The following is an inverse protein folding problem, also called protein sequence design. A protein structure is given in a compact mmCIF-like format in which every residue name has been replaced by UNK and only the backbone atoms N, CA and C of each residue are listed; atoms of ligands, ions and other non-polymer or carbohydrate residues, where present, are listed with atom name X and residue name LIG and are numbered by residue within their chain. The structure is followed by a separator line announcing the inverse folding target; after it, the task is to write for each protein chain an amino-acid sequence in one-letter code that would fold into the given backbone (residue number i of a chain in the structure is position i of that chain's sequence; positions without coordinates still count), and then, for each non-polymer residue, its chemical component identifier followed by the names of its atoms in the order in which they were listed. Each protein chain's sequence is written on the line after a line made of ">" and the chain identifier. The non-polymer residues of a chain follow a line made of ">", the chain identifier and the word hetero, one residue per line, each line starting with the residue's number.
data_IF_312167903941
#
_entry.id   IF_312167903941
#
_cell.length_a   1.000
_cell.length_b   1.000
_cell.length_c   1.000
_cell.angle_alpha   90.00
_cell.angle_beta   90.00
_cell.angle_gamma   90.00
#
_symmetry.space_group_name_H-M   'P 1'
#
loop_
_entity.id
_entity.type
_entity.pdbx_description
1 polymer ?
#
# COMPACT_ATOMS: atom_id res chain seq x y z
N UNK A 1 -60.58 -9.46 43.30
CA UNK A 1 -60.15 -10.39 44.25
C UNK A 1 -59.58 -11.30 43.43
N UNK A 2 -58.29 -11.26 43.74
CA UNK A 2 -57.04 -12.63 42.76
C UNK A 2 -55.91 -11.36 42.49
N UNK A 3 -54.76 -11.47 43.50
CA UNK A 3 -53.58 -12.14 43.49
C UNK A 3 -52.89 -12.63 42.14
N UNK A 4 -51.46 -11.90 42.02
CA UNK A 4 -50.75 -12.37 40.87
C UNK A 4 -49.67 -11.79 40.76
N UNK A 5 -48.54 -11.78 41.19
CA UNK A 5 -47.14 -12.05 41.49
C UNK A 5 -46.12 -11.62 40.24
N UNK A 6 -44.79 -10.85 40.70
CA UNK A 6 -44.11 -10.29 39.72
C UNK A 6 -43.53 -10.61 38.81
N UNK A 7 -42.42 -9.86 38.28
CA UNK A 7 -41.21 -10.74 37.80
C UNK A 7 -40.10 -9.50 37.41
N UNK A 8 -38.98 -9.93 37.98
CA UNK A 8 -37.78 -8.53 37.36
C UNK A 8 -37.63 -9.06 35.85
N UNK A 9 -37.46 -7.72 35.44
CA UNK A 9 -36.58 -7.37 34.23
C UNK A 9 -35.55 -7.22 34.52
N UNK A 10 -34.58 -7.90 34.03
CA UNK A 10 -32.90 -7.81 33.61
C UNK A 10 -32.92 -6.95 33.14
N UNK A 11 -32.49 -5.86 33.66
CA UNK A 11 -31.40 -4.92 33.20
C UNK A 11 -30.16 -5.86 32.03
N UNK A 12 -30.69 -6.22 31.30
CA UNK A 12 -29.42 -6.96 30.33
C UNK A 12 -28.46 -5.57 30.20
N UNK A 13 -27.65 -5.46 30.49
CA UNK A 13 -26.25 -4.54 30.31
C UNK A 13 -25.32 -4.76 29.02
N UNK A 14 -25.33 -3.86 28.26
CA UNK A 14 -24.51 -3.24 27.65
C UNK A 14 -23.17 -4.03 27.17
N UNK A 15 -23.30 -5.22 26.18
CA UNK A 15 -22.13 -5.16 25.47
C UNK A 15 -22.29 -5.76 24.05
N UNK A 16 -22.21 -4.95 23.50
CA UNK A 16 -22.14 -4.60 21.59
C UNK A 16 -20.59 -5.20 21.61
N UNK A 17 -20.10 -6.14 21.98
CA UNK A 17 -18.53 -6.57 21.28
C UNK A 17 -18.33 -5.90 20.33
N UNK A 18 -18.01 -4.93 20.09
CA UNK A 18 -17.64 -4.31 18.64
C UNK A 18 -15.88 -4.39 18.22
N UNK A 19 -15.54 -5.88 18.86
CA UNK A 19 -14.52 -6.67 18.34
C UNK A 19 -14.45 -6.97 16.79
N UNK A 20 -15.21 -6.34 15.92
CA UNK A 20 -15.43 -6.14 14.49
C UNK A 20 -14.45 -5.01 14.12
N UNK A 21 -13.39 -5.77 14.52
CA UNK A 21 -12.10 -5.24 13.52
C UNK A 21 -12.34 -4.80 12.22
N UNK A 22 -12.34 -3.51 11.81
CA UNK A 22 -12.40 -2.88 11.13
C UNK A 22 -11.11 -2.31 10.70
N UNK A 23 -10.67 -3.46 10.31
CA UNK A 23 -9.32 -2.96 9.30
C UNK A 23 -9.88 -2.35 8.15
N UNK A 24 -10.54 -1.16 8.51
CA UNK A 24 -10.87 -0.83 6.83
C UNK A 24 -9.37 0.26 6.39
N UNK A 25 -8.57 -0.72 5.50
CA UNK A 25 -7.72 0.19 4.82
C UNK A 25 -8.41 1.54 3.96
N UNK A 26 -7.62 2.20 4.31
CA UNK A 26 -7.61 3.57 3.95
C UNK A 26 -8.05 4.00 2.89
N UNK A 27 -9.24 4.02 1.77
CA UNK A 27 -9.10 4.22 0.54
C UNK A 27 -8.30 5.25 -0.17
N UNK A 28 -7.55 4.73 -1.05
CA UNK A 28 -6.73 5.28 -1.65
C UNK A 28 -7.32 6.75 -2.01
N UNK A 29 -7.02 7.79 -2.36
CA UNK A 29 -7.01 9.18 -2.65
C UNK A 29 -6.91 8.78 -4.75
N UNK A 30 -7.71 9.84 -4.76
CA UNK A 30 -8.16 9.52 -6.60
C UNK A 30 -6.88 10.00 -6.92
N UNK A 31 -5.55 10.54 -6.81
CA UNK A 31 -4.44 10.81 -7.50
C UNK A 31 -4.03 9.65 -7.46
N UNK A 32 -3.59 9.05 -6.19
CA UNK A 32 -2.92 7.88 -6.31
C UNK A 32 -3.21 6.34 -6.83
N UNK A 33 -5.00 6.14 -7.19
CA UNK A 33 -5.71 5.41 -7.79
C UNK A 33 -5.59 5.60 -9.68
N UNK A 34 -5.40 6.78 -9.95
CA UNK A 34 -4.76 7.71 -11.13
C UNK A 34 -3.67 6.89 -11.40
N UNK A 35 -2.51 6.80 -10.50
CA UNK A 35 -0.84 6.89 -10.64
C UNK A 35 -0.95 5.08 -10.97
N UNK A 36 -1.92 4.26 -10.02
CA UNK A 36 -1.82 2.70 -9.92
C UNK A 36 -2.35 2.76 -11.43
N UNK A 37 -3.34 3.20 -12.07
CA UNK A 37 -3.73 2.94 -13.01
C UNK A 37 -2.94 3.23 -14.24
N UNK A 38 -2.20 4.09 -14.12
CA UNK A 38 -0.92 4.91 -15.40
C UNK A 38 0.08 3.42 -14.85
N UNK A 39 0.61 2.87 -13.81
CA UNK A 39 1.74 1.87 -13.75
C UNK A 39 0.61 0.57 -14.35
N UNK A 40 -0.38 0.24 -14.30
CA UNK A 40 -0.98 -1.07 -14.62
C UNK A 40 -1.23 -0.82 -16.06
N UNK A 41 -1.63 0.14 -16.80
CA UNK A 41 -1.43 0.10 -18.49
C UNK A 41 -0.11 0.48 -19.27
N UNK A 42 0.92 0.72 -18.32
CA UNK A 42 1.96 0.33 -18.99
C UNK A 42 3.07 -1.12 -18.74
N UNK A 43 2.47 -1.61 -17.60
CA UNK A 43 3.13 -2.64 -17.22
C UNK A 43 3.98 -2.39 -16.06
N UNK A 44 3.84 -3.11 -15.27
CA UNK A 44 5.05 -3.20 -13.64
C UNK A 44 6.58 -3.87 -14.08
N UNK A 45 6.27 -4.39 -14.44
CA UNK A 45 7.81 -5.29 -15.15
C UNK A 45 8.51 -4.63 -16.19
N UNK A 46 7.61 -3.64 -17.43
CA UNK A 46 8.18 -2.93 -18.16
C UNK A 46 8.99 -1.82 -17.51
N UNK A 47 8.28 -0.79 -16.57
CA UNK A 47 8.29 -0.01 -15.81
C UNK A 47 9.73 -0.21 -15.13
N UNK A 48 9.15 -1.45 -14.38
CA UNK A 48 10.86 -2.17 -13.17
C UNK A 48 12.26 -2.13 -14.34
N UNK A 49 11.87 -3.01 -15.27
CA UNK A 49 13.18 -3.11 -16.39
C UNK A 49 13.98 -1.70 -17.14
N UNK A 50 12.79 -0.85 -17.20
CA UNK A 50 13.25 0.53 -18.00
C UNK A 50 14.00 1.14 -17.04
N UNK A 51 13.19 1.41 -15.49
CA UNK A 51 13.99 2.16 -14.59
C UNK A 51 15.58 1.53 -14.15
N UNK A 52 15.19 0.00 -14.16
CA UNK A 52 16.71 -0.92 -14.16
C UNK A 52 17.95 -0.52 -15.40
N UNK A 53 17.23 -0.90 -16.55
CA UNK A 53 18.60 -0.02 -17.48
C UNK A 53 18.40 1.21 -17.21
N UNK A 54 18.08 2.37 -16.55
CA UNK A 54 18.40 3.72 -16.44
C UNK A 54 19.48 3.50 -15.32
N UNK A 55 19.47 2.69 -14.50
CA UNK A 55 20.44 2.86 -13.12
C UNK A 55 21.60 2.27 -13.65
N UNK A 56 21.40 1.15 -14.47
CA UNK A 56 22.51 0.47 -14.83
C UNK A 56 23.34 1.20 -15.39
N UNK A 57 22.67 2.19 -16.47
CA UNK A 57 23.59 3.03 -17.33
C UNK A 57 24.33 3.83 -16.63
N UNK A 58 23.92 4.77 -15.64
CA UNK A 58 23.94 6.03 -14.67
C UNK A 58 25.20 5.12 -13.95
N UNK A 59 25.03 3.78 -13.02
CA UNK A 59 26.26 3.49 -12.73
C UNK A 59 27.57 2.61 -12.96
N UNK A 60 27.49 2.21 -14.07
CA UNK A 60 28.28 1.46 -15.38
C UNK A 60 29.03 2.16 -16.33
N UNK A 61 27.83 2.66 -16.51
CA UNK A 61 28.37 3.70 -18.29
C UNK A 61 28.69 5.07 -17.92
N UNK A 62 28.47 5.89 -16.53
CA UNK A 62 28.68 7.00 -16.53
C UNK A 62 30.14 7.46 -16.13
N UNK A 63 31.01 8.24 -17.47
CA UNK A 63 31.99 9.04 -16.47
C UNK A 63 32.09 9.98 -15.55
N UNK A 64 31.21 10.23 -15.14
CA UNK A 64 30.71 11.12 -14.34
C UNK A 64 30.95 10.58 -12.88
N UNK A 65 31.39 11.08 -11.97
CA UNK A 65 31.41 10.74 -10.45
C UNK A 65 29.88 11.29 -9.40
N UNK A 66 29.45 10.19 -8.94
CA UNK A 66 27.96 10.54 -7.98
C UNK A 66 28.86 11.29 -6.46
N UNK A 67 27.62 12.28 -6.48
CA UNK A 67 27.79 12.67 -4.98
C UNK A 67 27.03 12.15 -4.09
N UNK A 68 26.17 12.15 -2.94
CA UNK A 68 25.94 12.19 -2.13
C UNK A 68 24.34 12.21 -2.37
N UNK A 69 23.96 13.24 -3.27
CA UNK A 69 22.43 13.47 -4.01
C UNK A 69 21.91 12.13 -5.12
N UNK A 70 23.34 12.20 -5.66
CA UNK A 70 23.38 11.52 -6.69
C UNK A 70 23.24 9.79 -6.33
N UNK A 71 23.95 9.57 -5.62
CA UNK A 71 23.63 8.20 -4.82
C UNK A 71 22.14 7.64 -3.97
N UNK A 72 21.59 9.01 -3.69
CA UNK A 72 20.49 8.71 -2.94
C UNK A 72 19.12 8.58 -3.91
N UNK A 73 19.35 9.12 -5.46
CA UNK A 73 18.31 9.48 -6.19
C UNK A 73 18.76 8.15 -6.86
N UNK A 74 20.01 7.55 -7.04
CA UNK A 74 20.03 5.95 -7.80
C UNK A 74 19.37 4.72 -6.72
N UNK A 75 19.56 5.14 -5.41
CA UNK A 75 18.53 4.48 -4.34
C UNK A 75 16.90 4.30 -4.70
N UNK A 76 16.85 5.88 -4.70
CA UNK A 76 15.36 5.84 -4.84
C UNK A 76 14.56 5.13 -5.61
N UNK A 77 15.63 5.12 -7.58
CA UNK A 77 14.92 4.59 -8.80
C UNK A 77 15.21 2.89 -8.29
N UNK A 78 15.95 2.32 -7.21
CA UNK A 78 15.80 1.00 -7.21
C UNK A 78 15.10 0.93 -6.45
N UNK A 79 14.18 1.44 -5.00
CA UNK A 79 13.34 1.30 -4.30
C UNK A 79 12.42 1.01 -5.16
N UNK A 80 12.18 2.25 -6.43
CA UNK A 80 11.03 1.89 -6.81
C UNK A 80 10.65 1.27 -8.10
N UNK A 81 11.71 0.18 -8.41
CA UNK A 81 11.81 -0.60 -9.59
C UNK A 81 11.29 -1.72 -8.73
N UNK A 82 12.13 -1.70 -7.35
CA UNK A 82 11.82 -2.84 -6.79
C UNK A 82 10.24 -3.21 -6.23
N UNK A 83 9.52 -2.39 -6.16
CA UNK A 83 8.20 -2.20 -5.53
C UNK A 83 7.93 -2.18 -7.04
N UNK A 84 7.64 -2.40 -8.23
CA UNK A 84 7.14 -2.42 -9.16
C UNK A 84 7.35 -4.33 -9.86
N UNK A 85 8.57 -4.44 -9.11
CA UNK A 85 8.73 -5.94 -9.61
C UNK A 85 7.69 -6.42 -8.23
N UNK A 86 7.63 -6.24 -7.27
CA UNK A 86 6.82 -6.70 -6.39
C UNK A 86 4.86 -6.87 -7.08
N UNK A 87 4.89 -5.42 -7.16
CA UNK A 87 3.53 -5.42 -8.08
C UNK A 87 3.23 -6.61 -9.13
N UNK A 88 3.65 -6.47 -10.07
CA UNK A 88 4.29 -8.03 -10.85
C UNK A 88 3.82 -9.16 -10.61
N UNK A 89 4.79 -9.51 -10.11
CA UNK A 89 5.25 -10.92 -9.27
C UNK A 89 3.40 -10.81 -8.65
N UNK A 90 2.65 -10.50 -8.72
CA UNK A 90 1.47 -10.81 -8.12
C UNK A 90 0.88 -12.71 -8.23
N UNK A 91 0.85 -12.91 -7.24
CA UNK A 91 0.40 -14.66 -7.15
C UNK A 91 -0.69 -15.09 -7.67
#
# INVERSE_FOLDING_TARGET
>A
MEKGVGSNQHSVNTTVDARNVSNVSTPLTQSQADFLYLVECQGSEELARSLKMVHDLALYHSDVPFDTAEKSALFDVKVLWEGFERMGAKV
#
